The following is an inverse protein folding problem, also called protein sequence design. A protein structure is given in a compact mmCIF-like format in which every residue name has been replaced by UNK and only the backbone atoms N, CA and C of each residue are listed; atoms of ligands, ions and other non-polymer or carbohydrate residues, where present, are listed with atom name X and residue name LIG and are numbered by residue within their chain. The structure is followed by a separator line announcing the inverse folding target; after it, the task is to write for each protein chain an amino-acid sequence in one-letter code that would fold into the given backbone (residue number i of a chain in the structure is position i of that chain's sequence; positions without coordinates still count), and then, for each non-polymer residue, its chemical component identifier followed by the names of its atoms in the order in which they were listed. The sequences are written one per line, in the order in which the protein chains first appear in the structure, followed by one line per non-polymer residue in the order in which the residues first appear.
data_IF_685747351065
#
_entry.id   IF_685747351065
#
_cell.length_a   1.000
_cell.length_b   1.000
_cell.length_c   1.000
_cell.angle_alpha   90.00
_cell.angle_beta   90.00
_cell.angle_gamma   90.00
#
_symmetry.space_group_name_H-M   'P 1'
#
loop_
_entity.id
_entity.type
_entity.pdbx_description
1 polymer ?
#
# COMPACT_ATOMS: atom_id res chain seq x y z
N UNK A 1 -7.66 15.93 23.86
CA UNK A 1 -6.28 15.90 24.05
C UNK A 1 -5.81 14.78 24.36
N UNK A 2 -5.70 13.44 25.31
CA UNK A 2 -5.65 12.16 24.78
C UNK A 2 -5.66 11.73 23.88
N UNK A 3 -6.78 11.88 22.84
CA UNK A 3 -6.17 11.18 21.66
C UNK A 3 -5.59 11.84 20.53
N UNK A 4 -5.20 13.13 20.60
CA UNK A 4 -4.24 13.53 20.05
C UNK A 4 -2.90 13.45 19.99
N UNK A 5 -2.22 12.90 21.71
CA UNK A 5 -1.35 12.23 21.98
C UNK A 5 -1.38 10.72 21.60
N UNK A 6 -2.01 9.66 21.51
CA UNK A 6 -1.64 8.18 20.86
C UNK A 6 -1.69 8.76 19.65
N UNK A 7 -2.69 9.28 18.73
CA UNK A 7 -2.74 9.51 17.43
C UNK A 7 -0.91 10.01 16.86
N UNK A 8 -0.07 10.94 17.66
CA UNK A 8 0.87 11.49 17.01
C UNK A 8 1.96 10.21 17.44
N UNK A 9 1.53 9.62 18.48
CA UNK A 9 2.56 8.35 18.39
C UNK A 9 2.48 7.44 17.47
N UNK A 10 0.87 7.35 17.40
CA UNK A 10 1.05 6.07 16.22
C UNK A 10 1.44 7.30 14.80
N UNK A 11 1.61 8.60 14.62
CA UNK A 11 2.46 8.82 13.38
C UNK A 11 3.91 8.50 13.70
N UNK A 12 4.33 9.02 14.30
CA UNK A 12 5.99 8.45 14.97
C UNK A 12 5.83 6.73 14.42
N UNK A 13 5.39 5.93 14.69
CA UNK A 13 5.74 4.51 14.35
C UNK A 13 5.56 4.51 13.20
N UNK A 14 4.38 4.89 12.08
CA UNK A 14 4.25 4.94 10.75
C UNK A 14 5.24 5.89 10.45
N UNK A 15 5.87 7.16 10.80
CA UNK A 15 7.00 7.06 9.90
C UNK A 15 8.54 6.53 9.51
N UNK A 16 8.41 5.80 11.27
CA UNK A 16 9.71 4.74 11.24
C UNK A 16 9.29 3.61 10.43
N UNK A 17 8.33 3.31 10.27
CA UNK A 17 7.84 1.99 9.32
C UNK A 17 7.78 2.56 8.00
N UNK A 18 7.48 3.47 7.72
CA UNK A 18 7.48 4.27 6.14
C UNK A 18 9.34 4.56 5.84
N UNK A 19 9.97 4.61 6.24
CA UNK A 19 11.80 5.06 6.44
C UNK A 19 12.16 3.58 6.19
N UNK A 20 11.44 2.65 7.18
CA UNK A 20 11.96 1.44 6.74
C UNK A 20 11.73 0.65 5.37
N UNK A 21 10.64 0.82 5.07
CA UNK A 21 10.08 0.60 4.11
C UNK A 21 10.00 0.67 2.78
N UNK A 22 10.38 2.66 2.91
CA UNK A 22 11.15 2.81 1.59
C UNK A 22 12.66 2.42 1.29
N UNK A 23 13.17 2.10 1.87
CA UNK A 23 14.36 1.58 1.97
C UNK A 23 14.44 0.30 0.73
N UNK A 24 13.46 0.17 0.52
CA UNK A 24 13.49 -1.35 -0.53
C UNK A 24 13.88 -0.25 -1.70
N UNK A 25 13.82 0.73 -2.04
CA UNK A 25 13.89 1.74 -3.39
C UNK A 25 15.50 1.78 -3.81
N UNK A 26 16.37 1.39 -2.83
CA UNK A 26 17.63 1.55 -2.86
C UNK A 26 18.49 0.35 -3.79
N UNK A 27 19.77 0.36 -4.52
CA UNK A 27 19.80 -0.37 -5.11
C UNK A 27 20.40 -2.27 -4.47
N UNK A 28 21.05 -1.95 -3.10
CA UNK A 28 20.76 -3.30 -2.26
C UNK A 28 19.19 -3.58 -1.68
N UNK A 29 18.47 -2.72 -1.82
CA UNK A 29 17.19 -3.15 -1.02
C UNK A 29 16.21 -4.03 -1.43
N UNK A 30 16.16 -4.29 -2.78
CA UNK A 30 15.44 -5.47 -3.35
C UNK A 30 15.88 -6.67 -2.87
N UNK A 31 17.30 -7.20 -2.33
CA UNK A 31 17.62 -8.54 -1.77
C UNK A 31 16.74 -8.11 -0.20
N UNK A 32 16.99 -7.49 0.35
CA UNK A 32 16.65 -7.04 1.27
C UNK A 32 14.89 -6.78 1.90
N UNK A 33 14.31 -6.79 1.31
CA UNK A 33 13.05 -7.27 1.04
C UNK A 33 12.39 -8.13 2.44
N UNK A 34 12.90 -8.82 2.33
CA UNK A 34 12.28 -10.17 3.22
C UNK A 34 12.45 -9.64 4.35
N UNK A 35 13.34 -8.96 5.10
CA UNK A 35 13.83 -8.78 6.38
C UNK A 35 13.39 -7.26 6.88
N UNK A 36 13.33 -6.73 5.81
CA UNK A 36 12.35 -5.16 5.51
C UNK A 36 11.08 -5.65 6.11
N UNK A 37 10.18 -6.22 5.80
CA UNK A 37 8.88 -6.28 5.81
C UNK A 37 9.30 -7.65 7.26
N UNK A 38 9.99 -8.05 7.54
CA UNK A 38 9.77 -8.65 9.34
C UNK A 38 9.66 -7.79 10.00
N UNK A 39 10.74 -6.81 10.13
CA UNK A 39 10.72 -5.40 11.04
C UNK A 39 9.75 -4.98 11.20
N UNK A 40 8.80 -4.73 9.88
CA UNK A 40 7.98 -4.21 9.38
C UNK A 40 7.08 -4.39 10.53
N UNK A 41 6.49 -6.00 9.72
CA UNK A 41 5.70 -6.89 11.01
C UNK A 41 5.98 -6.91 12.60
N UNK A 42 7.04 -6.71 12.58
CA UNK A 42 7.15 -6.11 14.19
C UNK A 42 6.66 -4.77 14.98
N UNK A 43 6.96 -3.76 13.91
CA UNK A 43 6.10 -2.59 14.42
C UNK A 43 4.92 -2.84 14.34
N UNK A 44 4.44 -3.53 13.70
CA UNK A 44 2.55 -3.87 13.66
C UNK A 44 2.04 -3.96 15.37
N UNK A 45 3.06 -5.39 15.89
CA UNK A 45 2.40 -4.93 17.44
C UNK A 45 2.84 -3.78 18.20
N UNK A 46 3.53 -3.02 18.07
CA UNK A 46 3.34 -1.51 18.68
C UNK A 46 2.11 -0.64 18.31
N UNK A 47 2.00 -0.78 16.75
CA UNK A 47 0.51 -0.25 16.67
C UNK A 47 -0.61 -0.74 16.98
N UNK A 48 -0.66 -2.51 17.04
CA UNK A 48 -1.77 -2.71 17.86
C UNK A 48 -2.18 -2.34 19.04
N UNK A 49 -1.28 -2.24 20.11
CA UNK A 49 -0.64 -1.46 21.08
C UNK A 49 -0.98 0.09 21.65
N UNK A 50 -1.00 0.75 20.92
CA UNK A 50 -1.36 2.10 20.36
C UNK A 50 -2.91 1.93 19.95
N UNK A 51 -2.83 1.38 18.92
CA UNK A 51 -4.90 1.69 18.72
C UNK A 51 -5.36 0.42 20.05
N UNK A 52 -5.37 0.02 20.24
CA UNK A 52 -5.76 -0.67 21.84
C UNK A 52 -5.99 0.53 23.23
N UNK A 53 -4.68 1.42 23.15
CA UNK A 53 -5.01 2.42 23.86
C UNK A 53 -5.85 3.44 23.13
N UNK A 54 -5.85 3.75 22.28
CA UNK A 54 -7.19 4.80 21.53
C UNK A 54 -8.23 4.63 21.50
N UNK A 55 -8.85 2.69 21.15
CA UNK A 55 -9.64 2.87 21.94
C UNK A 55 -10.62 2.71 23.22
N UNK A 56 -9.83 3.34 24.09
CA UNK A 56 -10.11 3.35 25.76
C UNK A 56 -10.46 4.84 25.60
N UNK A 57 -9.67 5.65 24.90
CA UNK A 57 -9.95 7.28 24.94
C UNK A 57 -10.91 7.85 24.57
N UNK A 58 -12.01 7.21 23.92
CA UNK A 58 -13.36 7.70 23.76
C UNK A 58 -14.69 6.68 23.54
N UNK A 59 -15.98 7.05 23.85
CA UNK A 59 -16.82 5.94 23.68
C UNK A 59 -17.01 5.76 22.36
N UNK A 60 -17.63 3.93 22.32
CA UNK A 60 -17.48 3.80 20.80
C UNK A 60 -18.31 4.32 19.50
N UNK A 61 -19.08 4.31 20.31
CA UNK A 61 -20.60 5.10 19.43
C UNK A 61 -20.13 6.77 19.00
N UNK A 62 -19.21 7.11 19.44
CA UNK A 62 -18.44 8.70 19.32
C UNK A 62 -17.57 8.26 18.06
N UNK A 63 -17.08 7.24 17.24
CA UNK A 63 -16.00 6.56 16.43
C UNK A 63 -16.12 7.92 14.95
N UNK A 64 -17.17 8.03 14.32
CA UNK A 64 -17.67 9.28 13.53
C UNK A 64 -17.11 10.88 14.15
N UNK A 65 -17.41 11.06 15.24
CA UNK A 65 -17.27 12.57 15.69
C UNK A 65 -15.60 12.29 16.06
N UNK A 66 -14.46 11.70 16.30
CA UNK A 66 -13.60 11.98 16.34
C UNK A 66 -12.53 11.34 15.42
N UNK A 67 -13.26 10.46 14.50
CA UNK A 67 -12.16 10.07 13.25
C UNK A 67 -11.62 10.73 12.43
N UNK A 68 -12.14 11.85 11.99
CA UNK A 68 -11.06 12.63 11.39
C UNK A 68 -9.28 13.22 12.44
N UNK A 69 -9.65 13.14 13.27
CA UNK A 69 -7.90 12.86 14.55
C UNK A 69 -7.12 11.87 13.90
N UNK A 70 -7.72 10.53 13.39
CA UNK A 70 -6.80 9.42 12.67
C UNK A 70 -6.78 9.09 12.21
N UNK A 71 -8.22 9.70 10.91
CA UNK A 71 -8.30 9.47 9.49
C UNK A 71 -6.87 9.74 8.60
N UNK A 72 -5.81 10.30 9.19
CA UNK A 72 -4.67 10.42 8.29
C UNK A 72 -3.82 9.43 8.79
N UNK A 73 -3.65 9.05 9.76
CA UNK A 73 -2.71 7.81 9.94
C UNK A 73 -3.14 6.33 10.02
N UNK A 74 -4.64 6.59 9.76
CA UNK A 74 -4.95 5.38 9.44
C UNK A 74 -4.52 4.67 8.11
N UNK A 75 -5.16 5.36 7.33
CA UNK A 75 -4.63 5.31 5.65
C UNK A 75 -3.80 5.49 5.60
N UNK A 76 -2.80 5.70 6.53
CA UNK A 76 -1.06 5.39 6.26
C UNK A 76 -0.90 4.39 6.64
N UNK A 77 -1.29 3.88 7.64
CA UNK A 77 -0.72 2.57 8.15
C UNK A 77 -1.76 1.12 7.20
N UNK A 78 -2.79 1.30 6.66
CA UNK A 78 -3.37 0.78 5.38
C UNK A 78 -2.47 0.47 4.98
N UNK A 79 -2.11 1.84 4.00
CA UNK A 79 -0.86 1.75 2.61
C UNK A 79 0.05 1.00 3.33
N UNK A 80 0.94 0.91 4.40
CA UNK A 80 2.44 0.62 4.93
C UNK A 80 1.34 -1.22 4.99
N UNK A 81 0.64 -1.40 5.60
CA UNK A 81 0.35 -2.90 5.50
C UNK A 81 0.25 -3.96 4.11
N UNK A 82 -0.57 -2.75 3.23
CA UNK A 82 -0.96 -3.42 1.89
C UNK A 82 0.68 -3.51 0.96
N UNK A 83 1.61 -2.54 1.51
CA UNK A 83 2.71 -2.44 0.63
C UNK A 83 3.61 -3.55 1.41
N UNK A 84 3.60 -3.73 2.44
CA UNK A 84 4.16 -5.37 2.84
C UNK A 84 3.53 -6.19 2.73
N UNK A 85 2.47 -6.55 2.66
CA UNK A 85 1.50 -7.57 1.50
C UNK A 85 2.11 -7.64 0.36
N UNK A 86 1.82 -6.77 -0.43
CA UNK A 86 2.62 -6.70 -1.73
C UNK A 86 4.13 -7.34 -1.70
N UNK A 87 4.58 -6.66 -1.28
CA UNK A 87 6.21 -7.16 -0.79
C UNK A 87 6.86 -8.35 -0.99
N UNK A 88 6.02 -9.25 0.05
CA UNK A 88 5.56 -10.68 -0.10
C UNK A 88 5.29 -11.66 -0.56
N UNK A 89 4.24 -11.21 -1.42
CA UNK A 89 3.33 -12.23 -2.40
C UNK A 89 2.48 -11.21 -3.50
N UNK A 90 2.57 -10.25 -3.77
CA UNK A 90 2.10 -9.44 -5.03
C UNK A 90 0.65 -9.54 -5.42
N UNK A 91 0.33 -9.74 -3.69
CA UNK A 91 -1.52 -9.73 -3.88
C UNK A 91 -1.75 -8.35 -3.12
N UNK A 92 -3.10 -7.82 -3.37
CA UNK A 92 -3.82 -7.15 -2.88
C UNK A 92 -4.21 -7.20 -1.25
N UNK A 93 -3.61 -7.19 -0.48
CA UNK A 93 -4.60 -7.44 1.50
C UNK A 93 -5.71 -6.70 0.99
N UNK A 94 -6.91 -7.82 1.95
CA UNK A 94 -8.45 -7.46 2.31
C UNK A 94 -8.42 -6.73 2.85
N UNK A 95 -9.56 -5.99 2.89
CA UNK A 95 -9.61 -5.26 4.39
C UNK A 95 -9.82 -5.73 5.97
N UNK A 96 -10.58 -6.92 5.68
CA UNK A 96 -10.58 -7.76 6.33
C UNK A 96 -9.29 -8.07 7.58
N UNK A 97 -7.96 -8.70 6.63
CA UNK A 97 -6.76 -9.07 6.76
C UNK A 97 -5.87 -7.42 7.18
N UNK A 98 -6.47 -5.91 6.49
CA UNK A 98 -5.23 -5.33 7.25
C UNK A 98 -6.04 -4.87 8.93
N UNK A 99 -7.00 -4.78 9.14
CA UNK A 99 -8.23 -4.76 10.27
C UNK A 99 -7.26 -6.10 11.05
N UNK A 100 -6.94 -7.02 10.95
CA UNK A 100 -6.35 -8.23 11.78
C UNK A 100 -4.83 -8.39 11.99
N UNK A 101 -4.36 -7.14 10.99
CA UNK A 101 -3.03 -6.68 11.07
C UNK A 101 -2.66 -5.31 12.25
N UNK A 102 -3.67 -4.94 11.83
CA UNK A 102 -3.72 -3.33 12.88
C UNK A 102 -4.57 -3.46 14.48
N UNK A 103 -5.02 -4.88 14.31
CA UNK A 103 -5.49 -4.97 15.51
C UNK A 103 -7.10 -4.54 15.80
N UNK A 104 -7.95 -4.29 14.86
CA UNK A 104 -8.87 -3.39 14.91
C UNK A 104 -10.40 -4.50 14.19
N UNK A 105 -11.43 -3.71 14.46
CA UNK A 105 -12.52 -4.74 13.87
C UNK A 105 -12.69 -4.26 12.14
N UNK A 106 -13.15 -5.33 11.65
CA UNK A 106 -13.25 -4.96 9.95
C UNK A 106 -14.91 -4.94 10.07
N UNK A 107 -15.86 -4.71 10.98
CA UNK A 107 -17.26 -4.58 10.62
C UNK A 107 -17.72 -3.02 12.06
N UNK A 108 -18.35 -2.30 11.38
CA UNK A 108 -18.60 -1.33 12.43
C UNK A 108 -19.48 -1.80 13.22
N UNK A 109 -20.24 -2.40 13.81
CA UNK A 109 -20.94 -3.24 14.93
C UNK A 109 -20.40 -3.59 15.92
N UNK A 110 -18.95 -4.05 15.57
CA UNK A 110 -17.97 -4.85 16.74
C UNK A 110 -17.18 -3.75 17.60
N UNK A 111 -17.37 -2.36 17.13
CA UNK A 111 -16.71 -1.28 17.52
C UNK A 111 -15.77 -0.61 16.77
N UNK A 112 -14.51 0.08 16.89
CA UNK A 112 -13.28 0.57 16.69
C UNK A 112 -13.07 -0.21 15.62
N UNK A 113 -13.15 0.52 14.22
CA UNK A 113 -13.52 -0.45 13.15
C UNK A 113 -12.57 0.42 11.53
N UNK A 114 -11.78 -0.48 10.53
CA UNK A 114 -11.42 0.03 9.59
C UNK A 114 -12.56 0.50 8.28
N UNK A 115 -12.76 1.72 8.63
CA UNK A 115 -13.46 2.19 7.49
C UNK A 115 -12.72 2.30 6.08
N UNK A 116 -13.87 2.26 5.13
CA UNK A 116 -13.72 1.44 4.18
C UNK A 116 -13.46 2.77 2.77
N UNK A 117 -13.80 4.03 3.25
CA UNK A 117 -13.00 4.93 2.55
C UNK A 117 -11.32 5.22 3.07
N UNK A 118 -11.05 5.03 4.09
CA UNK A 118 -9.59 4.79 4.41
C UNK A 118 -8.89 3.82 4.23
N UNK A 119 -9.39 2.67 4.12
CA UNK A 119 -8.82 1.53 3.35
C UNK A 119 -8.81 1.68 2.08
N UNK A 120 -9.55 1.90 0.74
CA UNK A 120 -9.23 2.48 -0.53
C UNK A 120 -8.58 3.68 -0.54
N UNK A 121 -8.56 4.56 0.50
CA UNK A 121 -7.41 5.79 -0.06
C UNK A 121 -5.84 5.37 0.40
N UNK A 122 -5.88 4.58 1.73
CA UNK A 122 -4.83 3.53 1.64
C UNK A 122 -4.33 2.91 0.51
N UNK A 123 -4.84 2.35 -0.36
CA UNK A 123 -4.66 1.12 -1.55
C UNK A 123 -4.39 2.27 -2.28
N UNK A 124 -5.13 3.60 -2.52
CA UNK A 124 -4.71 4.45 -3.51
C UNK A 124 -3.08 4.88 -3.86
N UNK A 125 -2.88 4.85 -2.27
CA UNK A 125 -1.45 5.41 -1.85
C UNK A 125 -0.20 4.57 -2.15
N UNK A 126 -0.69 3.32 -1.85
CA UNK A 126 -0.01 2.08 -2.80
C UNK A 126 0.39 2.12 -4.00
N UNK A 127 -0.73 2.60 -4.87
CA UNK A 127 -0.72 2.56 -6.33
C UNK A 127 0.36 3.77 -6.64
N UNK A 128 0.73 4.77 -5.64
CA UNK A 128 1.48 5.44 -5.90
C UNK A 128 2.77 5.20 -5.62
N UNK A 129 3.20 4.47 -4.75
CA UNK A 129 3.89 3.99 -4.27
C UNK A 129 4.76 2.59 -5.35
N UNK A 130 3.83 2.14 -5.78
CA UNK A 130 4.14 1.15 -6.51
C UNK A 130 4.79 1.76 -7.98
N UNK A 131 4.31 2.64 -8.35
CA UNK A 131 4.74 3.61 -9.73
C UNK A 131 5.91 4.13 -9.31
N UNK A 132 6.62 4.70 -8.42
CA UNK A 132 7.68 4.59 -8.04
C UNK A 132 8.89 3.53 -7.85
N UNK A 133 8.44 2.43 -7.38
CA UNK A 133 9.15 1.09 -7.05
C UNK A 133 8.84 0.41 -8.43
N UNK A 134 8.34 0.63 -9.78
CA UNK A 134 8.35 0.09 -11.18
C UNK A 134 9.78 0.69 -11.73
N UNK A 135 9.85 2.52 -11.80
CA UNK A 135 11.34 2.78 -12.43
C UNK A 135 12.34 2.37 -11.49
N UNK A 136 12.12 2.47 -10.01
CA UNK A 136 13.47 1.99 -9.44
C UNK A 136 13.77 0.37 -9.20
N UNK A 137 12.91 -0.57 -10.20
CA UNK A 137 13.23 -1.48 -9.99
C UNK A 137 14.48 -1.35 -11.35
N UNK A 138 13.42 -0.77 -12.43
CA UNK A 138 14.19 -0.83 -13.82
C UNK A 138 15.75 -0.54 -13.05
N UNK A 139 15.88 0.61 -13.01
CA UNK A 139 17.44 1.23 -12.63
C UNK A 139 18.26 -0.09 -11.93
N UNK A 140 17.56 -0.74 -10.89
CA UNK A 140 18.26 -2.18 -10.54
C UNK A 140 18.27 -3.05 -10.87
N UNK A 141 17.89 -3.13 -12.43
CA UNK A 141 17.86 -4.43 -13.00
C UNK A 141 16.75 -5.29 -12.98
N UNK A 142 15.95 -5.09 -12.24
CA UNK A 142 14.82 -6.08 -12.15
C UNK A 142 13.94 -5.79 -12.94
N UNK A 143 13.66 -5.83 -14.61
CA UNK A 143 13.25 -5.84 -15.62
C UNK A 143 11.53 -6.36 -15.60
N UNK A 144 11.49 -7.73 -14.80
CA UNK A 144 10.80 -8.45 -14.17
C UNK A 144 9.13 -8.11 -13.68
N UNK A 145 9.59 -7.21 -12.52
CA UNK A 145 8.67 -6.41 -11.48
C UNK A 145 7.91 -5.35 -12.33
N UNK A 146 8.39 -4.57 -13.11
CA UNK A 146 7.69 -3.49 -13.90
C UNK A 146 6.48 -3.70 -14.59
N UNK A 147 6.31 -5.23 -15.27
CA UNK A 147 5.61 -5.78 -15.61
C UNK A 147 4.43 -6.16 -14.94
N UNK A 148 4.72 -7.07 -13.39
CA UNK A 148 4.01 -7.51 -12.81
C UNK A 148 3.16 -6.77 -11.84
N UNK A 149 3.88 -5.30 -11.61
CA UNK A 149 3.20 -4.13 -10.86
C UNK A 149 2.14 -3.63 -11.97
N UNK A 150 2.58 -3.16 -13.63
CA UNK A 150 1.31 -3.38 -14.49
C UNK A 150 -0.04 -3.77 -14.50
N UNK A 151 0.27 -5.13 -14.64
CA UNK A 151 -0.84 -5.96 -14.06
C UNK A 151 -1.76 -5.94 -12.94
N UNK A 152 -0.95 -5.58 -11.73
CA UNK A 152 -1.35 -5.59 -10.35
C UNK A 152 -2.46 -4.12 -10.32
N UNK A 153 -1.42 -2.94 -11.26
CA UNK A 153 -2.26 -2.21 -10.85
C UNK A 153 -3.28 -1.07 -11.59
N UNK A 154 -3.64 -2.56 -13.06
CA UNK A 154 -4.17 -2.40 -14.14
C UNK A 154 -5.93 -3.17 -13.70
N UNK A 155 -5.10 -3.92 -12.57
CA UNK A 155 -6.89 -5.05 -11.95
C UNK A 155 -7.23 -3.70 -10.81
N UNK A 156 -6.26 -2.97 -9.53
CA UNK A 156 -6.89 -1.78 -9.30
C UNK A 156 -7.77 -0.80 -9.90
N UNK A 157 -7.44 -0.63 -10.76
CA UNK A 157 -7.56 0.42 -11.64
C UNK A 157 -9.46 -0.02 -12.28
N UNK A 158 -8.95 -1.21 -12.50
CA UNK A 158 -10.93 -2.36 -12.79
C UNK A 158 -11.66 -2.04 -11.84
N UNK A 159 -11.36 -2.37 -10.54
CA UNK A 159 -11.66 -2.82 -9.40
C UNK A 159 -12.16 -1.39 -9.13
N UNK A 160 -11.47 -0.53 -9.12
CA UNK A 160 -12.21 0.69 -8.71
C UNK A 160 -13.42 1.95 -9.89
N UNK A 161 -12.84 1.27 -11.06
CA UNK A 161 -13.99 1.50 -12.12
C UNK A 161 -15.60 0.99 -11.52
N UNK A 162 -15.86 0.06 -11.01
CA UNK A 162 -16.36 -0.83 -10.39
C UNK A 162 -17.81 -0.34 -9.40
N UNK A 163 -16.59 0.92 -8.56
CA UNK A 163 -16.75 1.87 -7.10
C UNK A 163 -17.63 2.95 -8.05
N UNK A 164 -19.21 3.02 -7.72
CA UNK A 164 -19.69 4.60 -7.75
C UNK A 164 -19.18 5.14 -6.55
N UNK A 165 -18.42 5.64 -6.45
CA UNK A 165 -17.73 6.89 -5.82
C UNK A 165 -18.61 8.02 -5.90
N UNK A 166 -18.78 8.28 -4.89
CA UNK A 166 -19.73 10.14 -4.82
C UNK A 166 -18.69 10.97 -5.04
N UNK A 167 -18.92 11.88 -5.39
CA UNK A 167 -17.99 13.14 -5.73
C UNK A 167 -17.22 13.75 -4.00
N UNK A 168 -16.19 13.49 -3.61
CA UNK A 168 -15.38 13.50 -2.62
C UNK A 168 -14.03 13.08 -2.40
N UNK A 169 -13.29 13.41 -1.47
CA UNK A 169 -11.95 14.00 -1.45
C UNK A 169 -11.60 12.03 -1.91
N UNK A 170 -12.23 10.99 -1.95
CA UNK A 170 -11.61 9.77 -2.44
C UNK A 170 -11.56 9.30 -3.85
N UNK A 171 -12.69 10.22 -4.37
CA UNK A 171 -13.02 10.54 -5.57
C UNK A 171 -11.68 11.23 -6.27
N UNK A 172 -11.32 12.24 -5.62
CA UNK A 172 -10.15 12.87 -6.02
C UNK A 172 -9.04 12.70 -6.31
N UNK A 173 -8.75 11.55 -5.21
CA UNK A 173 -7.52 10.50 -4.83
C UNK A 173 -7.33 9.44 -6.23
N UNK A 174 -8.54 9.08 -6.58
CA UNK A 174 -8.96 7.79 -7.39
C UNK A 174 -8.53 8.36 -8.79
N UNK A 175 -9.19 9.81 -9.70
CA UNK A 175 -8.82 10.80 -10.70
C UNK A 175 -6.91 10.86 -10.69
N UNK A 176 -6.13 10.46 -9.80
CA UNK A 176 -4.90 10.80 -9.31
C UNK A 176 -4.87 9.19 -10.42
N UNK A 177 -5.11 7.98 -10.17
CA UNK A 177 -4.62 6.78 -10.07
C UNK A 177 -4.24 6.41 -11.82
N UNK A 178 -4.95 7.06 -12.66
CA UNK A 178 -4.80 7.69 -13.94
C UNK A 178 -3.05 7.85 -14.40
N UNK A 179 -2.69 8.73 -13.67
CA UNK A 179 -1.20 9.02 -13.94
C UNK A 179 -0.27 7.73 -13.54
N UNK A 180 -0.51 7.36 -12.46
CA UNK A 180 0.44 6.31 -11.88
C UNK A 180 0.59 4.90 -12.89
N UNK A 181 -1.21 4.86 -13.42
CA UNK A 181 -1.06 4.03 -14.75
C UNK A 181 -0.05 4.16 -15.62
N UNK A 182 -0.85 5.36 -16.30
CA UNK A 182 0.32 6.04 -17.50
C UNK A 182 1.46 5.89 -17.11
N UNK A 183 2.42 6.08 -15.95
CA UNK A 183 3.94 6.40 -15.48
C UNK A 183 4.15 5.05 -15.86
N UNK A 184 3.46 3.76 -15.17
CA UNK A 184 3.97 2.34 -14.89
C UNK A 184 4.36 1.66 -16.89
N UNK A 185 2.54 2.17 -17.48
CA UNK A 185 3.06 1.47 -18.96
C UNK A 185 3.81 1.85 -19.54
N UNK A 186 4.34 3.71 -19.42
CA UNK A 186 5.75 3.89 -20.52
C UNK A 186 7.02 3.54 -19.56
N UNK A 187 7.10 3.04 -17.89
CA UNK A 187 7.97 2.11 -18.29
C UNK A 187 8.13 0.60 -19.12
N UNK A 188 6.78 -0.01 -18.80
CA UNK A 188 6.95 -1.44 -19.55
C UNK A 188 6.80 -1.52 -21.12
N UNK A 189 6.47 0.04 -21.67
CA UNK A 189 6.74 -0.08 -23.06
C UNK A 189 8.17 0.67 -23.37
N UNK A 190 8.76 1.31 -22.28
CA UNK A 190 10.26 1.22 -22.66
C UNK A 190 11.20 0.25 -22.26
N UNK A 191 10.80 -1.06 -21.67
CA UNK A 191 11.59 -2.00 -21.73
C UNK A 191 10.98 -2.97 -23.06
N UNK A 192 9.91 -2.69 -22.96
CA UNK A 192 9.38 -3.51 -24.46
C UNK A 192 9.90 -3.20 -25.74
N UNK A 193 9.81 -2.24 -26.18
CA UNK A 193 11.04 -1.47 -27.21
C UNK A 193 12.71 -1.93 -27.44
N UNK A 194 12.88 -1.73 -26.22
CA UNK A 194 14.64 -1.99 -25.88
C UNK A 194 14.62 -4.15 -25.50
N UNK A 195 13.77 -4.85 -25.95
CA UNK A 195 14.03 -5.97 -25.71
C UNK A 195 14.14 -6.54 -24.63
N UNK A 196 13.77 -5.55 -23.33
CA UNK A 196 14.12 -6.09 -21.98
C UNK A 196 13.48 -6.94 -21.06
N UNK A 197 12.18 -6.60 -21.96
CA UNK A 197 11.02 -7.64 -21.52
C UNK A 197 10.73 -9.27 -21.32
N UNK A 198 11.94 -9.61 -22.64
CA UNK A 198 11.62 -11.07 -22.65
C UNK A 198 13.29 -11.46 -21.96
N UNK A 199 12.79 -12.09 -21.22
CA UNK A 199 13.26 -13.35 -20.74
C UNK A 199 12.58 -14.84 -21.76
N UNK A 200 13.28 -15.30 -22.07
CA UNK A 200 13.12 -16.75 -22.49
C UNK A 200 11.66 -17.31 -23.21
N UNK A 201 11.76 -16.91 -23.99
CA UNK A 201 11.15 -18.19 -25.13
C UNK A 201 12.61 -18.46 -25.91
N UNK A 202 12.79 -19.31 -25.54
CA UNK A 202 14.44 -19.91 -25.79
C UNK A 202 14.41 -19.92 -27.58
N UNK A 203 15.57 -19.56 -28.13
CA UNK A 203 16.63 -19.87 -28.95
C UNK A 203 16.09 -21.18 -29.71
N UNK A 204 15.41 -21.32 -30.69
CA UNK A 204 15.61 -22.48 -31.34
C UNK A 204 14.83 -22.07 -32.79
N UNK A 205 16.03 -21.66 -33.55
CA UNK A 205 16.00 -21.14 -34.69
C UNK A 205 17.11 -21.11 -35.69
N UNK A 206 18.17 -21.95 -35.74
CA UNK A 206 19.06 -21.63 -35.92
C UNK A 206 19.22 -21.41 -37.99
N UNK A 207 20.53 -20.88 -37.66
CA UNK A 207 20.97 -20.89 -39.72
C UNK A 207 21.66 -22.63 -39.79
N UNK A 208 19.82 -22.63 -40.78
CA UNK A 208 20.66 -23.22 -42.51
C UNK A 208 19.52 -23.57 -43.16
#
# INVERSE_FOLDING_TARGET
QEIRKVVQALEQTAREMLTLLQGVHQGPGFQDIPTKCQKAREHFSTVKTQLESLKTKFPAVQYYRFHEHWRFVLQRLVFLAAFVVYLESETLVTQQSVAEILGIEADRERGFHLDIEDYLSGILTLASELARLAVNSVTAGDYSRPLRISTFINELDSGFRLLNLKNDSLRKRYDGLKYDVKKIEEVVYDLSIRGLSKETTGGAGGEK
#
